data_IF_562160269136
#
_entry.id   IF_562160269136
#
_cell.length_a   1.000
_cell.length_b   1.000
_cell.length_c   1.000
_cell.angle_alpha   90.00
_cell.angle_beta   90.00
_cell.angle_gamma   90.00
#
_symmetry.space_group_name_H-M   'P 1'
#
loop_
_entity.id
_entity.type
_entity.pdbx_description
1 polymer ?
#
# COMPACT_ATOMS: atom_id res chain seq x y z
N UNK A 1 -10.38 -19.51 3.35
CA UNK A 1 -11.33 -19.50 4.33
C UNK A 1 -11.60 -18.94 5.89
N UNK A 2 -10.36 -19.33 6.76
CA UNK A 2 -10.10 -19.18 8.28
C UNK A 2 -10.00 -17.60 8.27
N UNK A 3 -9.11 -17.25 7.33
CA UNK A 3 -8.84 -15.65 8.00
C UNK A 3 -10.14 -15.13 7.79
N UNK A 4 -10.84 -15.09 6.52
CA UNK A 4 -11.94 -14.52 6.32
C UNK A 4 -13.33 -14.30 7.51
N UNK A 5 -13.29 -15.42 8.23
CA UNK A 5 -14.24 -15.80 8.91
C UNK A 5 -13.71 -15.22 10.13
N UNK A 6 -12.85 -15.32 10.73
CA UNK A 6 -12.22 -14.50 11.70
C UNK A 6 -12.17 -13.07 11.38
N UNK A 7 -12.13 -12.87 10.64
CA UNK A 7 -12.44 -11.30 10.71
C UNK A 7 -13.87 -10.94 10.26
N UNK A 8 -15.14 -11.72 10.14
CA UNK A 8 -16.09 -11.78 10.40
C UNK A 8 -16.53 -11.91 11.92
N UNK A 9 -15.84 -12.52 12.17
CA UNK A 9 -16.60 -13.05 13.70
C UNK A 9 -15.97 -11.98 14.80
N UNK A 10 -14.50 -11.95 14.51
CA UNK A 10 -14.16 -10.34 15.22
C UNK A 10 -14.75 -8.91 14.99
N UNK A 11 -15.52 -9.12 13.90
CA UNK A 11 -15.56 -7.41 13.70
C UNK A 11 -14.98 -6.72 12.99
N UNK A 12 -13.51 -7.66 12.54
CA UNK A 12 -12.29 -6.56 12.31
C UNK A 12 -12.64 -5.47 11.34
N UNK A 13 -12.63 -4.37 11.76
CA UNK A 13 -12.72 -2.94 10.67
C UNK A 13 -11.31 -2.76 9.79
N UNK A 14 -11.81 -2.58 8.99
CA UNK A 14 -10.48 -1.70 8.12
C UNK A 14 -10.73 -0.37 7.37
N UNK A 15 -10.31 0.20 7.52
CA UNK A 15 -10.84 1.98 7.10
C UNK A 15 -10.94 1.67 5.31
N UNK A 16 -9.99 1.40 4.71
CA UNK A 16 -11.27 0.84 3.01
C UNK A 16 -9.88 2.23 1.88
N UNK A 17 -8.71 2.99 3.19
CA UNK A 17 -8.51 3.84 2.40
C UNK A 17 -7.07 4.27 3.42
N UNK A 18 -6.82 3.61 3.38
CA UNK A 18 -5.49 4.23 5.05
C UNK A 18 -4.01 5.01 4.39
N UNK A 19 -4.08 6.29 3.97
CA UNK A 19 -2.97 6.71 3.43
C UNK A 19 -3.00 7.86 4.01
N UNK A 20 -1.68 8.57 3.77
CA UNK A 20 -1.52 10.20 3.80
C UNK A 20 -1.82 11.04 4.04
N UNK A 21 -2.76 11.03 3.06
CA UNK A 21 -4.33 12.23 2.86
C UNK A 21 -5.16 12.08 3.94
N UNK A 22 -5.54 10.89 4.72
CA UNK A 22 -6.17 10.49 5.63
C UNK A 22 -6.05 10.62 6.99
N UNK A 23 -4.40 10.92 7.32
CA UNK A 23 -3.48 10.85 8.70
C UNK A 23 -3.04 12.36 9.41
N UNK A 24 -3.76 12.90 10.03
CA UNK A 24 -3.14 14.09 10.39
C UNK A 24 -2.52 13.72 11.55
N UNK A 25 -1.09 14.42 12.13
CA UNK A 25 -0.76 14.29 13.42
C UNK A 25 -0.67 15.78 13.75
N UNK A 26 -1.05 15.93 15.10
CA UNK A 26 -1.15 16.65 16.22
C UNK A 26 -0.07 16.80 17.61
N UNK A 27 0.76 16.79 17.54
CA UNK A 27 1.37 16.66 18.50
C UNK A 27 2.10 15.10 18.44
N UNK A 28 1.47 14.41 19.95
CA UNK A 28 1.82 13.24 19.53
C UNK A 28 0.72 12.37 19.48
N UNK A 29 -0.32 12.45 18.78
CA UNK A 29 -1.49 12.17 18.19
C UNK A 29 -1.64 12.12 16.98
N UNK A 30 -1.75 10.50 16.82
CA UNK A 30 -2.75 10.25 15.12
C UNK A 30 -4.32 10.32 15.14
N UNK A 31 -4.58 11.46 14.05
CA UNK A 31 -5.86 11.34 13.54
C UNK A 31 -6.21 10.84 12.47
N UNK A 32 -7.13 9.82 12.40
CA UNK A 32 -7.43 8.96 11.50
C UNK A 32 -8.78 9.85 10.63
N UNK A 33 -8.79 10.18 9.56
CA UNK A 33 -9.96 10.93 8.74
C UNK A 33 -10.64 10.26 7.79
N UNK A 34 -11.92 10.40 7.14
CA UNK A 34 -12.73 9.81 5.98
C UNK A 34 -13.00 8.78 6.06
N UNK A 35 -13.50 8.02 6.94
CA UNK A 35 -14.12 6.81 7.35
C UNK A 35 -15.45 6.15 5.85
N UNK A 36 -15.41 7.12 5.16
CA UNK A 36 -16.69 6.42 3.92
C UNK A 36 -16.36 5.58 3.76
N UNK A 37 -15.51 4.38 3.38
CA UNK A 37 -14.94 3.38 2.47
C UNK A 37 -14.93 2.55 3.77
N UNK A 38 -14.70 2.79 5.21
CA UNK A 38 -14.88 1.54 6.13
C UNK A 38 -15.50 0.97 6.19
N UNK A 39 -14.99 -0.62 6.38
CA UNK A 39 -16.24 -1.73 6.45
C UNK A 39 -15.25 -2.78 7.21
N UNK A 40 -16.25 -4.34 7.20
CA UNK A 40 -15.40 -4.97 7.67
C UNK A 40 -15.12 -6.10 7.09
N UNK A 41 -13.71 -6.35 7.35
CA UNK A 41 -12.23 -7.20 6.47
C UNK A 41 -10.70 -7.05 7.35
N UNK A 42 -10.16 -6.95 6.08
CA UNK A 42 -8.80 -7.50 5.92
C UNK A 42 -7.64 -6.15 6.66
N UNK A 43 -7.82 -6.19 7.30
CA UNK A 43 -6.64 -4.67 7.94
C UNK A 43 -5.31 -4.96 7.36
N UNK A 44 -4.73 -5.78 6.82
CA UNK A 44 -4.15 -5.86 6.16
C UNK A 44 -3.66 -4.84 4.32
N UNK A 45 -4.95 -4.73 4.50
CA UNK A 45 -5.25 -4.08 3.04
C UNK A 45 -4.95 -2.46 3.43
N UNK A 46 -5.30 -2.50 4.69
CA UNK A 46 -4.90 -0.86 5.25
C UNK A 46 -3.26 -0.82 5.62
N UNK A 47 -2.65 -1.42 5.39
CA UNK A 47 -1.37 -1.39 5.58
C UNK A 47 -0.71 -1.52 4.48
N UNK A 48 -1.03 -2.20 3.69
CA UNK A 48 -0.60 -2.13 2.32
C UNK A 48 -1.08 -1.13 1.40
N UNK A 49 -2.12 -0.59 1.82
CA UNK A 49 -2.14 0.97 1.05
C UNK A 49 -1.05 1.77 1.77
N UNK A 50 -1.11 1.89 2.93
CA UNK A 50 -0.04 2.73 3.72
C UNK A 50 1.25 2.63 3.19
N UNK A 51 2.08 1.47 3.06
CA UNK A 51 3.20 1.04 2.96
C UNK A 51 3.48 1.28 1.23
N UNK A 52 2.67 1.20 0.28
CA UNK A 52 3.06 1.17 -0.81
C UNK A 52 2.78 2.49 -1.11
N UNK A 53 2.05 3.43 -0.40
CA UNK A 53 2.20 5.02 -0.90
C UNK A 53 3.42 5.64 -0.26
N UNK A 54 3.69 4.94 0.76
CA UNK A 54 5.06 5.26 1.63
C UNK A 54 6.49 5.06 0.79
N UNK A 55 6.57 3.55 0.38
CA UNK A 55 7.61 3.61 -0.20
C UNK A 55 7.47 4.33 -1.90
N UNK A 56 6.85 4.22 -2.85
CA UNK A 56 6.47 4.50 -4.01
C UNK A 56 7.29 6.12 -4.12
N UNK A 57 6.99 7.29 -2.70
CA UNK A 57 7.63 8.42 -2.47
C UNK A 57 8.90 8.22 -2.08
N UNK A 58 9.65 7.33 -1.01
CA UNK A 58 10.60 7.06 -0.57
C UNK A 58 11.53 6.21 -1.55
N UNK A 59 11.15 5.81 -2.92
CA UNK A 59 12.04 4.92 -3.92
C UNK A 59 12.36 4.16 -3.14
N UNK A 60 11.44 3.45 -2.68
CA UNK A 60 10.89 1.85 -2.21
C UNK A 60 12.51 1.51 -1.35
N UNK A 61 13.23 2.71 -0.24
CA UNK A 61 13.76 2.35 0.51
C UNK A 61 13.77 0.94 1.65
N UNK A 62 14.51 0.21 1.82
CA UNK A 62 14.15 -1.08 1.94
C UNK A 62 14.44 -0.83 3.79
N UNK A 63 14.89 -0.07 4.50
CA UNK A 63 15.10 0.31 5.51
C UNK A 63 13.75 0.64 6.35
N UNK A 64 12.94 1.87 5.36
CA UNK A 64 11.83 2.29 5.76
C UNK A 64 10.70 0.97 5.46
N UNK A 65 10.61 0.46 4.67
CA UNK A 65 9.21 -0.57 4.07
C UNK A 65 10.14 -1.57 5.41
N UNK A 66 10.71 -2.23 5.72
CA UNK A 66 10.90 -3.03 7.05
C UNK A 66 10.43 -2.24 8.39
N UNK A 67 10.61 -1.05 8.66
CA UNK A 67 10.74 -0.55 9.84
C UNK A 67 9.03 -0.50 9.87
N UNK A 68 8.14 0.53 9.11
CA UNK A 68 6.88 -0.15 9.01
C UNK A 68 6.51 -1.40 9.27
N UNK A 69 6.87 -2.37 8.77
CA UNK A 69 5.71 -3.66 7.94
C UNK A 69 6.19 -4.73 10.30
N UNK A 70 7.56 -4.33 10.76
CA UNK A 70 8.28 -4.48 12.30
C UNK A 70 7.24 -3.56 13.18
N UNK A 71 6.88 -2.11 13.10
CA UNK A 71 6.22 -1.39 13.96
C UNK A 71 4.66 -1.87 13.68
N UNK A 72 4.48 -2.73 13.10
CA UNK A 72 2.87 -2.86 12.55
C UNK A 72 2.95 -4.25 13.43
N UNK A 73 3.88 -4.93 13.31
CA UNK A 73 3.83 -6.61 13.91
C UNK A 73 3.84 -6.34 15.88
N UNK A 74 4.68 -5.18 15.92
CA UNK A 74 4.78 -4.75 17.59
C UNK A 74 3.56 -4.49 18.33
N UNK A 75 2.67 -3.62 17.29
CA UNK A 75 0.88 -3.85 18.23
C UNK A 75 0.37 -4.85 17.22
N UNK A 76 0.18 -5.43 16.68
CA UNK A 76 -0.69 -6.57 16.33
C UNK A 76 0.38 -7.84 15.78
N UNK A 77 0.15 -9.22 16.12
CA UNK A 77 0.69 -10.34 15.40
C UNK A 77 0.30 -10.33 13.84
N UNK A 78 0.98 -10.24 12.98
CA UNK A 78 0.88 -10.32 11.97
C UNK A 78 0.65 -12.03 11.26
N UNK A 79 -0.44 -12.73 10.88
CA UNK A 79 -0.73 -13.91 10.57
C UNK A 79 0.28 -14.56 9.58
N UNK A 80 0.79 -15.74 9.53
CA UNK A 80 1.20 -16.17 8.02
C UNK A 80 0.44 -15.90 7.15
N UNK A 81 -1.16 -16.43 7.10
CA UNK A 81 -1.57 -15.53 6.09
C UNK A 81 -2.38 -14.08 5.39
N UNK A 82 -1.71 -13.35 6.42
CA UNK A 82 -1.92 -12.28 6.41
C UNK A 82 -0.47 -11.41 5.76
N UNK A 83 0.26 -12.22 5.98
CA UNK A 83 1.34 -11.80 5.36
C UNK A 83 1.78 -12.03 3.74
N UNK A 84 1.59 -13.25 3.24
CA UNK A 84 0.62 -13.73 2.25
C UNK A 84 0.23 -13.04 1.30
N UNK A 85 -1.15 -12.39 2.27
CA UNK A 85 -2.19 -11.60 1.33
C UNK A 85 -1.19 -10.12 1.46
N UNK A 86 -0.49 -9.23 2.17
CA UNK A 86 0.26 -8.07 1.99
C UNK A 86 1.35 -8.09 0.77
N UNK A 87 2.29 -9.88 1.17
CA UNK A 87 3.02 -10.21 -0.22
C UNK A 87 2.41 -9.92 -1.65
N UNK A 88 1.09 -10.27 -1.97
CA UNK A 88 0.30 -10.42 -2.96
C UNK A 88 0.00 -9.44 -3.28
N UNK A 89 -0.78 -8.33 -2.66
CA UNK A 89 -0.73 -6.71 -2.68
C UNK A 89 0.24 -6.49 -3.30
N UNK A 90 1.55 -6.26 -2.84
CA UNK A 90 2.77 -5.65 -3.06
C UNK A 90 3.32 -6.23 -4.20
N UNK A 91 3.23 -7.32 -4.85
CA UNK A 91 3.58 -8.03 -5.95
C UNK A 91 2.76 -7.12 -7.20
N UNK A 92 1.66 -6.87 -7.40
CA UNK A 92 1.05 -5.78 -7.88
C UNK A 92 2.00 -4.69 -8.17
N UNK A 93 2.12 -4.39 -9.19
CA UNK A 93 2.84 -2.82 -9.57
C UNK A 93 1.62 -1.82 -10.08
N UNK A 94 0.90 -1.37 -8.86
CA UNK A 94 -0.71 -0.83 -8.86
C UNK A 94 -0.48 0.47 -9.40
N UNK A 95 0.52 1.29 -9.17
CA UNK A 95 1.21 2.65 -9.76
C UNK A 95 1.94 2.59 -11.29
N UNK A 96 2.49 1.63 -11.96
CA UNK A 96 2.61 1.45 -13.04
C UNK A 96 1.24 1.41 -13.96
N UNK A 97 1.00 -0.34 -13.48
CA UNK A 97 -0.69 -0.11 -13.75
C UNK A 97 -1.30 1.08 -14.03
N UNK A 98 -1.98 1.58 -13.20
CA UNK A 98 -2.63 3.06 -13.12
C UNK A 98 -2.11 4.04 -13.79
N UNK A 99 -0.69 4.05 -14.16
CA UNK A 99 -0.26 4.97 -15.31
C UNK A 99 -0.04 4.73 -16.94
N UNK A 100 0.15 3.58 -17.00
CA UNK A 100 0.04 3.40 -18.04
C UNK A 100 -1.52 3.00 -18.84
N UNK A 101 -2.59 2.53 -18.01
CA UNK A 101 -4.30 2.06 -18.03
C UNK A 101 -4.61 4.04 -18.02
N UNK A 102 -4.20 4.92 -17.38
CA UNK A 102 -4.80 6.43 -17.60
C UNK A 102 -3.95 6.76 -19.00
N UNK A 103 -2.84 6.33 -19.96
CA UNK A 103 -2.88 6.50 -20.73
C UNK A 103 -2.83 6.15 -22.14
N UNK A 104 -3.45 4.38 -21.89
CA UNK A 104 -3.57 3.73 -23.06
C UNK A 104 -5.97 4.34 -23.06
N UNK A 105 -6.24 4.38 -21.99
CA UNK A 105 -8.12 4.82 -22.12
C UNK A 105 -7.86 6.36 -22.17
N UNK A 106 -7.09 6.72 -22.22
CA UNK A 106 -6.91 8.84 -22.14
C UNK A 106 -7.51 8.98 -23.25
N UNK A 107 -7.60 8.50 -24.60
CA UNK A 107 -7.60 8.91 -26.01
C UNK A 107 -6.54 9.78 -26.14
N UNK A 108 -5.76 9.92 -25.52
CA UNK A 108 -5.10 11.14 -25.32
C UNK A 108 -3.86 10.84 -26.90
N UNK A 109 -3.56 11.70 -28.31
CA UNK A 109 -2.78 11.84 -28.93
C UNK A 109 -1.04 11.72 -28.55
N UNK A 110 -0.93 12.30 -27.31
CA UNK A 110 0.21 12.28 -26.70
C UNK A 110 0.22 12.51 -25.10
N UNK A 111 1.14 11.67 -24.80
CA UNK A 111 1.38 11.59 -23.12
C UNK A 111 1.91 12.80 -22.57
N UNK A 112 1.45 13.77 -21.29
CA UNK A 112 1.98 14.78 -20.87
C UNK A 112 3.45 14.76 -20.33
N UNK A 113 4.01 15.69 -20.31
CA UNK A 113 5.64 15.21 -19.90
C UNK A 113 5.88 14.85 -18.58
N UNK A 114 4.41 15.37 -17.80
CA UNK A 114 4.80 15.31 -15.85
C UNK A 114 4.20 13.53 -16.41
N UNK A 115 3.32 13.05 -16.96
CA UNK A 115 3.26 11.77 -16.54
C UNK A 115 3.93 10.49 -17.38
N UNK A 116 4.54 11.07 -18.24
CA UNK A 116 6.15 10.45 -18.38
C UNK A 116 6.95 10.26 -17.63
N UNK A 117 7.02 11.37 -17.17
CA UNK A 117 8.34 11.72 -15.46
C UNK A 117 7.73 10.97 -14.78
N UNK A 118 6.55 10.29 -14.49
CA UNK A 118 6.25 9.78 -13.11
C UNK A 118 6.31 7.81 -14.02
N UNK A 119 6.39 7.89 -15.40
CA UNK A 119 6.30 6.70 -15.99
C UNK A 119 7.61 6.23 -15.48
N UNK A 120 8.77 7.13 -16.31
CA UNK A 120 10.14 7.60 -15.89
C UNK A 120 10.43 6.43 -14.60
N UNK A 121 10.25 7.46 -13.75
CA UNK A 121 10.58 7.75 -12.14
C UNK A 121 10.09 5.84 -11.17
N UNK A 122 8.83 5.37 -11.93
CA UNK A 122 7.94 4.02 -11.32
C UNK A 122 9.39 3.03 -12.11
N UNK A 123 9.47 2.96 -13.23
CA UNK A 123 10.36 1.95 -13.89
C UNK A 123 11.79 2.34 -13.25
N UNK A 124 12.24 3.29 -13.24
CA UNK A 124 13.52 3.87 -12.52
C UNK A 124 13.72 2.91 -10.88
N UNK A 125 12.83 2.91 -10.30
CA UNK A 125 12.22 2.07 -8.67
C UNK A 125 12.02 0.77 -8.73
N UNK A 126 12.21 0.21 -10.30
CA UNK A 126 11.67 -1.01 -10.39
C UNK A 126 12.51 -1.76 -9.77
N UNK A 127 13.64 -2.04 -9.79
CA UNK A 127 14.65 -2.90 -9.08
C UNK A 127 15.03 -2.92 -7.52
N UNK A 128 14.73 -1.70 -6.78
CA UNK A 128 14.74 -1.49 -5.76
C UNK A 128 13.44 -2.09 -4.61
N UNK A 129 12.16 -2.07 -5.84
CA UNK A 129 11.22 -2.70 -5.51
C UNK A 129 10.93 -4.02 -5.44
N UNK A 130 11.62 -4.89 -6.62
CA UNK A 130 11.92 -5.66 -6.42
C UNK A 130 12.90 -6.56 -5.78
N UNK A 131 13.96 -6.03 -5.23
CA UNK A 131 14.51 -6.37 -3.54
C UNK A 131 13.99 -6.03 -2.72
N UNK A 132 12.88 -4.98 -2.42
CA UNK A 132 11.96 -5.34 -1.11
C UNK A 132 11.44 -6.55 -1.30
N UNK A 133 10.81 -6.93 -2.36
CA UNK A 133 9.78 -7.72 -2.60
C UNK A 133 10.43 -8.99 -1.77
N UNK A 134 11.74 -9.34 -2.08
CA UNK A 134 12.00 -10.50 -1.75
C UNK A 134 12.51 -10.69 -0.11
N UNK A 135 13.06 -9.49 0.31
CA UNK A 135 12.83 -9.83 1.83
C UNK A 135 11.53 -9.84 2.24
N UNK A 136 10.38 -9.54 2.06
CA UNK A 136 9.16 -9.33 2.37
C UNK A 136 8.09 -10.85 2.65
N UNK A 137 8.90 -11.58 1.47
CA UNK A 137 8.04 -12.83 1.18
C UNK A 137 8.14 -13.66 2.11
#
# INVERSE_FOLDING_TARGET
DKLFNNTITEGRVKHGSYNYHNIILSGDHVITTNFEKADIGFQITDLYDFIRKVMEKNSWNMNTGIQIIEAYKKERKLEKEEQKVLYALLLYPEKYWKLVNFYYNGRKSWMSAKNFEKLRRVCGQEKERINFLKEVK
#
